data_IF_340246899922
#
_entry.id   IF_340246899922
#
_cell.length_a   1.000
_cell.length_b   1.000
_cell.length_c   1.000
_cell.angle_alpha   90.00
_cell.angle_beta   90.00
_cell.angle_gamma   90.00
#
_symmetry.space_group_name_H-M   'P 1'
#
loop_
_entity.id
_entity.type
_entity.pdbx_description
1 polymer ?
#
# COMPACT_ATOMS: atom_id res chain seq x y z
N UNK A 1 -27.20 0.56 -25.08
CA UNK A 1 -27.55 0.42 -23.48
C UNK A 1 -25.67 0.28 -23.26
N UNK A 2 -25.27 1.58 -22.53
CA UNK A 2 -23.57 1.49 -22.28
C UNK A 2 -23.42 0.27 -21.53
N UNK A 3 -22.28 -0.60 -21.74
CA UNK A 3 -21.86 -1.75 -20.95
C UNK A 3 -21.35 -1.17 -19.41
N UNK A 4 -21.65 -2.20 -18.41
CA UNK A 4 -20.77 -1.71 -17.22
C UNK A 4 -19.42 -2.20 -17.25
N UNK A 5 -18.58 -1.48 -16.40
CA UNK A 5 -17.08 -1.77 -15.86
C UNK A 5 -17.42 -3.43 -14.98
N UNK A 6 -17.20 -4.68 -15.74
CA UNK A 6 -17.49 -6.08 -15.25
C UNK A 6 -16.15 -6.12 -14.53
N UNK A 7 -15.25 -5.08 -13.61
CA UNK A 7 -14.32 -5.16 -12.69
C UNK A 7 -14.62 -4.42 -11.58
N UNK A 8 -15.12 -3.33 -12.28
CA UNK A 8 -15.81 -2.15 -11.13
C UNK A 8 -17.28 -2.65 -10.35
N UNK A 9 -16.97 -2.87 -8.97
CA UNK A 9 -18.22 -2.75 -7.68
C UNK A 9 -17.49 -2.09 -6.86
N UNK A 10 -19.06 -1.95 -6.30
CA UNK A 10 -19.11 -1.31 -4.86
C UNK A 10 -19.84 -1.75 -4.19
N UNK A 11 -19.51 -2.54 -2.71
CA UNK A 11 -20.33 -3.07 -1.75
C UNK A 11 -20.89 -2.15 -0.48
N UNK A 12 -20.20 -0.95 -0.02
CA UNK A 12 -20.18 -0.17 0.63
C UNK A 12 -19.24 -0.07 1.54
N UNK A 13 -18.11 -0.95 1.30
CA UNK A 13 -16.98 -0.94 1.89
C UNK A 13 -15.80 0.57 1.97
N UNK A 14 -15.61 1.00 2.70
CA UNK A 14 -15.05 1.88 2.82
C UNK A 14 -13.22 1.66 2.66
N UNK A 15 -12.88 0.78 2.21
CA UNK A 15 -11.55 -0.33 1.77
C UNK A 15 -12.00 -0.04 0.33
N UNK A 16 -12.79 -0.32 -0.56
CA UNK A 16 -13.46 -0.17 -2.00
C UNK A 16 -13.77 1.32 -2.54
N UNK A 17 -13.27 1.98 -1.58
CA UNK A 17 -14.54 3.52 -2.20
C UNK A 17 -13.55 4.52 -3.29
N UNK A 18 -11.87 4.44 -2.80
CA UNK A 18 -11.75 5.32 -3.50
C UNK A 18 -11.26 4.89 -5.19
N UNK A 19 -10.90 3.39 -5.03
CA UNK A 19 -10.46 2.58 -6.33
C UNK A 19 -11.79 3.03 -7.51
N UNK A 20 -13.69 2.74 -6.46
CA UNK A 20 -14.22 2.85 -7.14
C UNK A 20 -14.59 3.90 -7.32
N UNK A 21 -14.14 5.10 -6.65
CA UNK A 21 -14.85 6.60 -7.11
C UNK A 21 -13.20 6.62 -8.25
N UNK A 22 -12.30 6.56 -8.42
CA UNK A 22 -10.91 6.43 -9.50
C UNK A 22 -11.87 6.04 -10.52
N UNK A 23 -12.09 4.41 -10.79
CA UNK A 23 -12.54 4.24 -12.12
C UNK A 23 -14.00 4.74 -12.68
N UNK A 24 -14.91 4.65 -11.99
CA UNK A 24 -16.13 5.54 -12.30
C UNK A 24 -15.83 7.14 -12.90
N UNK A 25 -15.14 7.90 -12.09
CA UNK A 25 -14.80 9.05 -12.53
C UNK A 25 -14.07 9.47 -13.99
N UNK A 26 -12.81 8.05 -14.01
CA UNK A 26 -12.39 8.24 -14.72
C UNK A 26 -13.13 7.57 -16.74
N UNK A 27 -14.11 6.76 -16.09
CA UNK A 27 -14.74 6.45 -16.76
C UNK A 27 -16.01 7.27 -17.45
N UNK A 28 -16.59 8.42 -16.45
CA UNK A 28 -17.63 9.42 -16.67
C UNK A 28 -16.82 10.67 -17.47
N UNK A 29 -15.55 10.42 -17.61
CA UNK A 29 -14.81 11.31 -18.25
C UNK A 29 -15.25 10.98 -20.02
N UNK A 30 -14.80 10.21 -20.18
CA UNK A 30 -14.89 9.09 -21.83
C UNK A 30 -16.52 9.02 -22.23
N UNK A 31 -17.29 8.56 -21.18
CA UNK A 31 -18.35 7.82 -21.54
C UNK A 31 -19.27 9.29 -21.70
N UNK A 32 -20.10 9.49 -23.11
CA UNK A 32 -20.62 10.47 -23.10
C UNK A 32 -22.65 10.10 -23.21
N UNK A 33 -23.08 10.36 -22.12
CA UNK A 33 -24.57 9.75 -21.74
C UNK A 33 -25.76 11.03 -22.27
N UNK A 34 -26.67 10.81 -22.39
CA UNK A 34 -27.84 11.40 -23.22
C UNK A 34 -28.18 12.54 -22.05
N UNK A 35 -28.14 11.84 -20.91
CA UNK A 35 -28.58 12.72 -19.56
C UNK A 35 -27.84 12.67 -18.38
N UNK A 36 -28.17 13.49 -17.71
CA UNK A 36 -27.18 13.20 -16.19
C UNK A 36 -28.10 11.68 -15.29
N UNK A 37 -28.84 11.85 -15.80
CA UNK A 37 -30.20 10.81 -15.04
C UNK A 37 -29.84 9.26 -15.53
N UNK A 38 -28.95 9.15 -16.77
CA UNK A 38 -28.80 8.03 -17.27
C UNK A 38 -27.25 7.76 -17.20
N UNK A 39 -26.42 8.63 -16.35
CA UNK A 39 -24.90 8.50 -15.83
C UNK A 39 -25.45 8.52 -14.65
N UNK A 40 -26.15 8.85 -13.54
CA UNK A 40 -26.48 8.29 -12.00
C UNK A 40 -26.60 7.03 -12.36
N UNK A 41 -27.86 6.54 -13.34
CA UNK A 41 -28.17 5.03 -13.01
C UNK A 41 -26.94 4.36 -13.64
N UNK A 42 -26.21 4.34 -14.76
CA UNK A 42 -25.37 3.81 -15.12
C UNK A 42 -24.34 3.23 -13.67
N UNK A 43 -23.49 5.02 -13.19
CA UNK A 43 -22.80 4.51 -11.69
C UNK A 43 -23.71 3.88 -10.62
N UNK A 44 -24.71 3.75 -10.27
CA UNK A 44 -25.87 2.52 -9.39
C UNK A 44 -25.54 1.10 -9.97
N UNK A 45 -25.23 0.74 -11.33
CA UNK A 45 -25.53 -0.60 -11.26
C UNK A 45 -23.71 -1.47 -10.99
N UNK A 46 -23.16 -0.62 -10.16
CA UNK A 46 -21.90 -0.90 -10.26
C UNK A 46 -22.30 -1.13 -8.32
N UNK A 47 -23.15 -0.56 -7.94
CA UNK A 47 -23.78 -0.98 -6.52
C UNK A 47 -24.10 -2.38 -6.28
N UNK A 48 -23.20 -3.34 -6.41
CA UNK A 48 -23.09 -4.92 -6.35
C UNK A 48 -22.14 -5.42 -5.29
N UNK A 49 -22.42 -6.86 -5.14
CA UNK A 49 -21.03 -7.48 -5.06
C UNK A 49 -20.31 -8.13 -6.20
N UNK A 50 -18.90 -8.17 -6.67
CA UNK A 50 -18.19 -9.38 -7.26
C UNK A 50 -18.85 -9.95 -7.81
N UNK A 51 -18.67 -10.43 -9.10
CA UNK A 51 -19.14 -11.25 -9.52
C UNK A 51 -19.31 -12.77 -9.75
N UNK A 52 -20.46 -13.10 -8.75
CA UNK A 52 -20.46 -14.80 -8.01
C UNK A 52 -21.58 -14.49 -6.80
N UNK A 53 -21.42 -13.30 -6.27
CA UNK A 53 -22.06 -13.03 -4.97
C UNK A 53 -23.31 -12.20 -4.99
N UNK A 54 -24.02 -12.82 -6.00
CA UNK A 54 -25.87 -11.44 -6.64
C UNK A 54 -26.45 -12.37 -5.98
N UNK A 55 -26.78 -12.27 -5.03
CA UNK A 55 -28.36 -12.88 -4.67
C UNK A 55 -29.17 -11.79 -4.33
N UNK A 56 -30.59 -12.26 -4.50
CA UNK A 56 -31.94 -11.39 -4.54
C UNK A 56 -32.08 -10.77 -2.91
N UNK A 57 -31.55 -11.97 -1.82
CA UNK A 57 -31.61 -11.96 -1.09
C UNK A 57 -30.80 -11.21 -0.02
N UNK A 58 -29.25 -10.95 -0.54
CA UNK A 58 -28.51 -9.93 -0.02
C UNK A 58 -28.20 -8.51 -1.40
N UNK A 59 -28.49 -7.52 -0.23
CA UNK A 59 -27.81 -6.40 -1.53
C UNK A 59 -27.35 -5.80 -0.84
N UNK A 60 -25.58 -5.31 -1.68
CA UNK A 60 -24.72 -4.59 -0.99
C UNK A 60 -25.39 -3.48 -0.36
N UNK A 61 -24.37 -2.76 0.73
CA UNK A 61 -25.07 -1.76 1.64
C UNK A 61 -25.29 -0.12 0.64
N UNK A 62 -24.23 -0.61 -0.62
CA UNK A 62 -24.50 1.03 -1.29
C UNK A 62 -25.51 0.91 -1.91
N UNK A 63 -26.08 -0.31 -2.33
CA UNK A 63 -27.17 -0.53 -3.00
C UNK A 63 -28.43 -0.36 -2.29
N UNK A 64 -28.70 -0.57 -0.73
CA UNK A 64 -29.94 -0.38 -0.31
C UNK A 64 -29.55 1.60 0.55
N UNK A 65 -28.34 1.61 0.11
CA UNK A 65 -28.20 3.34 0.55
C UNK A 65 -29.16 3.62 -0.69
N UNK A 66 -28.62 3.47 -2.11
CA UNK A 66 -29.17 3.74 -3.23
C UNK A 66 -30.84 3.63 -3.41
N UNK A 67 -31.36 2.94 -2.98
CA UNK A 67 -32.69 2.80 -2.28
C UNK A 67 -33.18 3.65 -1.93
N UNK A 68 -32.71 3.89 -0.40
CA UNK A 68 -32.68 4.82 0.28
C UNK A 68 -33.17 6.53 -0.11
N UNK A 69 -32.25 6.66 -1.20
CA UNK A 69 -31.61 7.72 -1.57
C UNK A 69 -32.94 8.02 -2.68
N UNK A 70 -33.22 7.23 -3.81
CA UNK A 70 -34.30 6.93 -4.26
C UNK A 70 -36.09 7.25 -3.16
N UNK A 71 -35.83 6.72 -2.11
CA UNK A 71 -37.39 7.03 -1.41
C UNK A 71 -37.35 8.23 -0.95
N UNK A 72 -35.88 9.15 -0.53
CA UNK A 72 -36.05 10.09 -0.47
C UNK A 72 -36.42 11.06 -1.50
N UNK A 73 -35.83 10.88 -2.74
CA UNK A 73 -36.39 11.41 -3.86
C UNK A 73 -37.90 11.55 -4.17
N UNK A 74 -38.40 10.40 -3.93
CA UNK A 74 -39.73 9.65 -4.62
C UNK A 74 -40.73 10.89 -3.06
N UNK A 75 -40.47 10.68 -2.26
CA UNK A 75 -40.87 11.99 -0.87
C UNK A 75 -40.59 13.25 -1.31
N UNK A 76 -39.47 13.92 -2.10
CA UNK A 76 -39.51 15.34 -2.49
C UNK A 76 -40.33 15.51 -3.55
N UNK A 77 -41.08 14.33 -4.21
CA UNK A 77 -41.77 14.91 -5.21
C UNK A 77 -43.18 14.46 -4.76
N UNK A 78 -43.72 14.65 -3.63
CA UNK A 78 -44.83 14.47 -2.89
C UNK A 78 -45.25 12.72 -3.35
N UNK A 79 -44.84 12.26 -3.71
CA UNK A 79 -45.20 10.39 -4.06
C UNK A 79 -45.72 9.56 -2.90
N UNK A 80 -46.33 8.49 -2.81
CA UNK A 80 -46.55 7.88 -1.59
C UNK A 80 -45.95 7.23 -1.18
N UNK A 81 -45.98 6.56 0.36
CA UNK A 81 -45.03 5.51 0.82
C UNK A 81 -44.49 4.10 0.42
N UNK A 82 -45.96 4.02 -0.20
CA UNK A 82 -46.22 3.19 -0.83
C UNK A 82 -45.59 3.02 -1.97
N UNK A 83 -45.08 3.80 -2.75
CA UNK A 83 -44.51 3.55 -4.25
C UNK A 83 -43.68 3.31 -4.47
N UNK A 84 -43.25 2.08 -5.55
CA UNK A 84 -42.65 1.65 -5.73
C UNK A 84 -41.09 2.49 -6.16
N UNK A 85 -40.19 2.81 -5.81
CA UNK A 85 -39.50 3.23 -6.44
C UNK A 85 -38.87 2.42 -8.01
N UNK A 86 -38.82 3.97 -8.91
CA UNK A 86 -38.86 3.43 -10.53
C UNK A 86 -37.73 4.38 -11.24
N UNK A 87 -36.68 3.69 -11.81
CA UNK A 87 -35.92 4.38 -12.84
C UNK A 87 -37.08 5.27 -13.82
N UNK A 88 -38.04 5.32 -13.78
CA UNK A 88 -39.29 6.31 -14.52
C UNK A 88 -38.99 7.60 -13.69
N UNK A 89 -39.06 7.47 -12.22
CA UNK A 89 -39.19 8.18 -11.85
C UNK A 89 -37.99 9.88 -11.98
N UNK A 90 -38.59 10.87 -11.77
CA UNK A 90 -37.96 12.25 -11.93
C UNK A 90 -36.96 12.06 -10.72
N UNK A 91 -35.77 12.98 -11.07
CA UNK A 91 -34.73 13.09 -10.11
C UNK A 91 -35.50 14.68 -9.59
N UNK A 92 -35.38 14.45 -8.74
CA UNK A 92 -35.91 16.14 -7.87
C UNK A 92 -35.33 16.83 -6.60
N UNK A 93 -34.20 15.86 -6.32
CA UNK A 93 -33.37 15.54 -5.10
C UNK A 93 -32.04 17.05 -5.36
N UNK A 94 -31.37 17.88 -4.41
CA UNK A 94 -30.07 18.55 -5.58
C UNK A 94 -28.96 17.57 -5.24
N UNK A 95 -28.99 16.17 -4.47
CA UNK A 95 -27.96 15.00 -5.21
C UNK A 95 -28.27 15.20 -6.12
N UNK A 96 -29.39 13.96 -7.15
CA UNK A 96 -29.26 13.62 -8.13
C UNK A 96 -29.79 14.42 -9.63
N UNK A 97 -29.24 16.02 -8.81
CA UNK A 97 -29.25 17.06 -9.93
C UNK A 97 -28.23 16.33 -11.69
N UNK A 98 -27.37 16.45 -11.03
CA UNK A 98 -26.39 16.20 -11.94
C UNK A 98 -25.62 14.95 -11.16
N UNK A 99 -24.75 14.29 -12.36
CA UNK A 99 -23.51 12.97 -11.68
C UNK A 99 -22.74 13.47 -11.01
N UNK A 100 -21.79 14.45 -10.67
CA UNK A 100 -21.29 15.61 -10.11
C UNK A 100 -21.43 15.54 -8.63
N UNK A 101 -22.82 16.08 -8.37
CA UNK A 101 -23.71 16.59 -7.51
C UNK A 101 -23.79 14.63 -6.51
N UNK A 102 -23.99 13.95 -7.23
CA UNK A 102 -24.43 12.45 -6.88
C UNK A 102 -22.46 12.21 -6.82
N UNK A 103 -21.86 11.91 -6.85
CA UNK A 103 -20.34 11.55 -6.51
C UNK A 103 -20.25 12.36 -5.22
N UNK A 104 -20.72 13.77 -5.38
CA UNK A 104 -20.17 14.15 -4.24
C UNK A 104 -20.73 13.78 -2.92
N UNK A 105 -22.01 14.00 -3.35
CA UNK A 105 -22.84 12.65 -1.96
C UNK A 105 -22.45 11.76 -1.72
N UNK A 106 -21.94 10.56 -2.65
CA UNK A 106 -21.28 9.28 -2.57
C UNK A 106 -20.31 9.37 -1.49
N UNK A 107 -19.47 10.49 -1.77
CA UNK A 107 -18.15 10.85 -1.22
C UNK A 107 -18.23 11.44 0.51
N UNK A 108 -19.75 12.26 0.40
CA UNK A 108 -20.03 12.54 1.89
C UNK A 108 -20.66 11.29 2.74
N UNK A 109 -21.01 10.52 2.32
CA UNK A 109 -22.14 9.10 2.78
C UNK A 109 -21.09 8.10 2.86
N UNK A 110 -19.56 7.58 1.95
CA UNK A 110 -18.83 6.92 2.50
C UNK A 110 -17.37 6.73 2.28
N UNK A 111 -17.00 8.28 1.96
CA UNK A 111 -15.81 8.98 1.48
C UNK A 111 -15.13 8.18 3.31
N UNK A 112 -13.87 7.82 3.31
CA UNK A 112 -13.11 7.84 4.91
C UNK A 112 -12.77 9.41 5.16
N UNK A 113 -13.70 10.09 6.15
CA UNK A 113 -13.27 11.04 6.61
C UNK A 113 -11.79 11.03 7.54
N UNK A 114 -11.40 9.55 7.91
CA UNK A 114 -10.32 9.68 8.37
C UNK A 114 -9.21 8.78 7.41
N UNK A 115 -8.99 9.15 6.29
CA UNK A 115 -8.38 8.52 5.11
C UNK A 115 -7.05 9.44 5.15
N UNK A 116 -7.04 9.99 5.32
CA UNK A 116 -6.20 11.58 5.50
C UNK A 116 -4.82 10.87 6.76
N UNK A 117 -5.82 10.99 8.05
CA UNK A 117 -5.02 10.27 9.57
C UNK A 117 -4.64 9.14 9.46
N UNK A 118 -5.28 7.62 9.06
CA UNK A 118 -4.97 6.69 8.91
C UNK A 118 -3.98 6.55 7.69
N UNK A 119 -3.46 7.42 6.75
CA UNK A 119 -2.59 7.68 6.14
C UNK A 119 -1.28 7.92 6.76
N UNK A 120 -1.52 9.13 7.47
CA UNK A 120 -0.66 9.87 8.42
C UNK A 120 -0.38 8.92 9.61
N UNK A 121 -1.15 8.14 10.07
CA UNK A 121 -0.68 6.34 10.85
C UNK A 121 0.18 5.81 10.35
N UNK A 122 -0.50 5.48 9.24
CA UNK A 122 0.44 4.45 8.36
C UNK A 122 1.73 5.00 8.42
N UNK A 123 2.01 6.19 7.69
CA UNK A 123 3.24 7.50 7.59
C UNK A 123 4.31 6.83 8.27
N UNK A 124 3.79 7.22 9.89
CA UNK A 124 4.57 7.46 10.75
C UNK A 124 4.78 6.20 11.18
N UNK A 125 4.62 5.28 11.26
CA UNK A 125 4.26 3.80 11.66
C UNK A 125 5.16 2.97 10.86
N UNK A 126 5.40 3.61 9.66
CA UNK A 126 6.34 2.84 8.67
C UNK A 126 7.94 2.76 8.82
N UNK A 127 8.56 1.84 8.95
CA UNK A 127 10.02 1.53 9.35
C UNK A 127 10.75 0.19 8.42
N UNK A 128 12.16 0.72 8.04
CA UNK A 128 12.31 -0.27 7.19
C UNK A 128 12.52 -1.71 7.85
N UNK A 129 12.95 -1.92 9.09
CA UNK A 129 12.90 -2.95 9.54
C UNK A 129 14.14 -3.63 8.97
N UNK A 130 13.98 -5.00 8.46
CA UNK A 130 15.13 -5.95 8.08
C UNK A 130 14.42 -6.15 6.25
N UNK A 131 13.65 -5.13 5.86
CA UNK A 131 13.09 -4.71 4.21
C UNK A 131 14.08 -4.67 3.73
N UNK A 132 14.41 -4.88 2.63
CA UNK A 132 15.12 -4.07 1.19
C UNK A 132 14.65 -2.92 1.03
N UNK A 133 16.03 -1.97 0.94
CA UNK A 133 15.58 -0.56 0.93
C UNK A 133 14.56 -0.30 -0.55
N UNK A 134 15.12 -0.91 -1.72
CA UNK A 134 14.20 -0.83 -2.77
C UNK A 134 12.53 -1.03 -2.99
N UNK A 135 12.39 -2.08 -1.85
CA UNK A 135 10.82 -2.23 -1.38
C UNK A 135 10.03 -1.22 -0.16
N UNK A 136 11.00 -0.94 0.60
CA UNK A 136 11.04 0.03 1.24
C UNK A 136 10.15 1.54 0.87
N UNK A 137 11.48 2.32 0.09
CA UNK A 137 11.51 3.20 -0.71
C UNK A 137 9.90 3.23 -1.69
N UNK A 138 9.82 2.27 -1.70
CA UNK A 138 8.35 1.98 -2.68
C UNK A 138 7.09 2.56 -1.95
N UNK A 139 7.27 1.97 -0.82
CA UNK A 139 6.13 1.71 0.11
C UNK A 139 5.89 3.28 0.54
N UNK A 140 7.18 3.83 1.14
CA UNK A 140 7.32 5.40 1.48
C UNK A 140 6.92 5.92 0.60
N UNK A 141 6.82 6.05 -0.30
CA UNK A 141 6.82 6.77 -1.94
C UNK A 141 5.22 6.98 -1.67
N UNK A 142 4.56 5.53 -2.01
CA UNK A 142 3.18 5.69 -1.47
C UNK A 142 2.50 6.31 -0.68
N UNK A 143 2.92 6.42 0.72
CA UNK A 143 2.26 6.46 1.53
C UNK A 143 2.46 8.58 1.55
N UNK A 144 4.16 9.08 1.44
CA UNK A 144 4.46 9.78 1.95
C UNK A 144 4.06 11.03 0.92
N UNK A 145 3.50 10.88 -0.46
CA UNK A 145 2.50 11.74 -1.20
C UNK A 145 1.35 11.99 -1.21
N UNK A 146 0.65 11.14 -0.20
CA UNK A 146 -0.41 10.96 0.20
C UNK A 146 -0.74 12.01 1.62
N UNK A 147 0.11 12.78 2.40
CA UNK A 147 0.26 13.27 3.47
C UNK A 147 0.85 14.79 2.84
N UNK A 148 0.49 15.91 3.50
CA UNK A 148 0.79 17.22 3.13
C UNK A 148 1.84 17.16 4.26
N UNK A 149 3.28 17.03 3.28
CA UNK A 149 4.62 16.80 4.50
C UNK A 149 5.38 17.96 3.27
N UNK A 150 6.06 18.95 3.72
CA UNK A 150 7.40 19.75 3.05
C UNK A 150 8.16 18.60 2.76
N UNK A 151 9.05 19.02 1.97
CA UNK A 151 10.19 18.47 1.28
C UNK A 151 10.94 18.03 2.56
N UNK A 152 11.39 19.31 3.24
CA UNK A 152 12.51 18.81 4.79
C UNK A 152 11.58 17.74 5.69
N UNK A 153 10.13 18.01 5.24
CA UNK A 153 9.83 16.97 6.76
C UNK A 153 10.15 15.82 5.99
N UNK A 154 9.40 15.32 4.43
CA UNK A 154 9.77 14.28 4.32
C UNK A 154 10.79 13.68 4.46
N UNK A 155 12.27 14.01 4.03
CA UNK A 155 13.96 13.82 4.81
C UNK A 155 13.35 13.31 5.74
N UNK A 156 12.95 14.08 6.59
CA UNK A 156 12.72 13.56 8.17
C UNK A 156 12.65 12.50 8.53
N UNK A 157 11.13 12.33 7.93
CA UNK A 157 10.61 11.25 8.41
C UNK A 157 10.87 9.94 7.94
N UNK A 158 11.89 10.53 6.42
CA UNK A 158 12.47 8.79 6.33
C UNK A 158 13.66 8.36 6.84
N UNK A 159 14.59 9.24 7.01
CA UNK A 159 15.81 9.01 8.23
C UNK A 159 15.05 8.47 8.99
N UNK A 160 13.98 8.92 9.87
CA UNK A 160 13.79 8.47 11.33
C UNK A 160 13.07 6.97 11.00
N UNK A 161 12.49 6.62 10.11
CA UNK A 161 12.33 5.62 9.19
C UNK A 161 12.88 4.23 8.65
N UNK A 162 14.18 4.75 8.71
CA UNK A 162 15.42 3.81 8.06
C UNK A 162 15.99 3.20 9.29
N UNK A 163 16.40 1.92 8.63
CA UNK A 163 17.17 0.98 9.59
C UNK A 163 18.72 1.64 10.62
N UNK A 164 18.73 1.64 11.33
CA UNK A 164 19.62 2.44 12.14
C UNK A 164 21.05 2.24 11.39
N UNK A 165 21.49 1.02 11.28
CA UNK A 165 22.57 0.27 10.80
C UNK A 165 23.30 0.56 9.28
N UNK A 166 21.73 1.09 8.45
CA UNK A 166 22.01 1.05 7.34
C UNK A 166 21.84 3.02 7.23
N UNK A 167 21.04 3.58 8.04
CA UNK A 167 21.71 5.05 7.99
C UNK A 167 22.86 5.55 8.71
N UNK A 168 23.46 4.79 9.80
CA UNK A 168 24.94 4.83 9.95
C UNK A 168 25.82 5.01 8.93
N UNK A 169 25.57 3.79 8.39
CA UNK A 169 26.57 3.86 6.92
C UNK A 169 26.23 4.97 5.97
N UNK A 170 25.28 5.39 5.74
CA UNK A 170 24.59 6.46 5.00
C UNK A 170 25.14 7.53 5.48
N UNK A 171 25.28 8.58 6.62
CA UNK A 171 25.27 9.34 7.08
C UNK A 171 26.66 9.81 7.58
N UNK A 172 27.75 8.77 7.57
CA UNK A 172 28.92 8.29 6.99
C UNK A 172 29.98 9.23 6.10
N UNK A 173 28.79 9.14 4.31
CA UNK A 173 29.00 9.96 3.56
C UNK A 173 28.68 11.35 3.61
N UNK A 174 29.35 12.14 3.40
CA UNK A 174 29.51 13.53 3.46
C UNK A 174 27.83 13.88 2.40
N UNK A 175 27.79 13.76 1.31
CA UNK A 175 26.44 13.75 0.78
C UNK A 175 25.37 13.84 0.89
N UNK A 176 25.22 12.86 2.37
CA UNK A 176 24.10 12.67 2.73
C UNK A 176 23.46 14.12 3.50
N UNK A 177 24.29 14.94 4.02
CA UNK A 177 24.04 15.98 4.75
C UNK A 177 23.82 17.11 3.92
N UNK A 178 24.49 16.96 2.57
CA UNK A 178 24.20 18.12 1.63
C UNK A 178 23.27 17.25 0.90
N UNK A 179 22.54 16.50 0.87
CA UNK A 179 21.05 15.99 0.32
C UNK A 179 19.99 16.54 1.00
N UNK A 180 19.26 16.90 -0.13
CA UNK A 180 18.16 18.12 0.06
C UNK A 180 16.79 17.89 -0.12
N UNK A 181 16.72 17.07 -1.01
CA UNK A 181 15.49 16.01 -1.60
C UNK A 181 15.66 14.46 -0.98
N UNK A 182 14.46 14.00 -1.03
CA UNK A 182 14.05 12.71 -0.51
C UNK A 182 14.74 11.51 -1.53
N UNK A 183 14.27 11.92 -2.69
CA UNK A 183 15.14 11.36 -4.08
C UNK A 183 16.57 10.87 -3.27
N UNK A 184 16.98 12.26 -3.71
CA UNK A 184 19.11 12.52 -3.40
C UNK A 184 18.96 11.43 -2.27
N UNK A 185 18.05 11.42 -1.14
CA UNK A 185 18.40 10.13 0.31
C UNK A 185 17.91 9.39 -0.11
N UNK A 186 16.94 8.33 -0.85
CA UNK A 186 16.55 7.60 -1.29
C UNK A 186 17.94 6.85 -2.43
N UNK A 187 18.76 7.32 -3.06
CA UNK A 187 20.13 6.99 -3.80
C UNK A 187 20.99 6.90 -2.92
N UNK A 188 21.21 7.72 -1.90
CA UNK A 188 22.40 7.33 -1.16
C UNK A 188 22.03 6.26 -0.03
N UNK A 189 20.84 6.04 0.13
CA UNK A 189 20.35 4.98 1.10
C UNK A 189 20.42 3.69 0.16
N UNK A 190 20.21 3.14 -0.75
CA UNK A 190 20.50 2.50 -1.71
C UNK A 190 22.00 1.98 -2.68
N UNK A 191 22.60 3.35 -2.53
CA UNK A 191 24.30 2.94 -1.96
C UNK A 191 24.76 2.60 -1.03
N UNK A 192 24.54 3.02 -0.10
CA UNK A 192 24.85 2.40 1.89
C UNK A 192 24.40 1.29 1.89
N UNK A 193 23.08 0.74 0.87
CA UNK A 193 22.67 -0.69 1.10
C UNK A 193 24.12 -1.42 0.70
N UNK A 194 24.03 -1.47 -0.82
CA UNK A 194 25.05 -2.13 -1.56
C UNK A 194 26.52 -2.51 -0.54
N UNK A 195 26.71 -0.84 -0.11
CA UNK A 195 28.13 -1.19 0.23
C UNK A 195 28.05 -1.85 1.54
N UNK A 196 26.72 -2.06 2.59
CA UNK A 196 26.75 -2.92 3.62
C UNK A 196 26.50 -4.13 3.24
N UNK A 197 26.23 -4.61 2.17
CA UNK A 197 26.16 -5.96 1.10
C UNK A 197 27.47 -6.46 0.98
N UNK A 198 28.10 -5.55 0.91
CA UNK A 198 30.17 -5.83 0.62
C UNK A 198 30.48 -5.52 1.39
N UNK A 199 30.19 -4.87 2.44
CA UNK A 199 30.94 -5.25 3.68
C UNK A 199 30.58 -6.28 4.59
N UNK A 200 29.20 -7.47 4.22
CA UNK A 200 29.06 -8.65 5.25
C UNK A 200 29.48 -9.52 4.38
N UNK A 201 29.60 -9.54 2.99
CA UNK A 201 30.63 -10.72 2.43
C UNK A 201 31.90 -10.86 2.29
N UNK A 202 32.58 -9.49 2.93
CA UNK A 202 33.95 -9.03 3.07
C UNK A 202 33.99 -10.05 4.73
N UNK A 203 33.26 -9.70 5.52
CA UNK A 203 33.51 -9.85 6.70
C UNK A 203 33.16 -11.70 7.24
N UNK A 204 32.40 -11.68 6.04
CA UNK A 204 32.28 -14.01 5.89
C UNK A 204 33.06 -13.92 5.49
N UNK A 205 34.28 -13.31 5.08
CA UNK A 205 35.29 -14.28 4.23
C UNK A 205 36.40 -14.30 5.34
N UNK A 206 36.55 -13.27 6.35
CA UNK A 206 37.78 -13.20 6.92
C UNK A 206 37.20 -14.07 8.34
N UNK A 207 36.02 -14.10 8.55
CA UNK A 207 35.44 -15.16 9.61
C UNK A 207 36.07 -16.57 9.32
N UNK A 208 35.40 -16.95 8.08
CA UNK A 208 35.99 -17.73 7.54
C UNK A 208 37.63 -18.54 7.40
N UNK A 209 38.24 -17.50 7.19
CA UNK A 209 40.07 -17.50 7.12
C UNK A 209 40.36 -17.58 8.66
N UNK A 210 39.76 -17.05 9.35
CA UNK A 210 40.11 -17.18 10.80
C UNK A 210 40.03 -18.52 11.55
N UNK A 211 38.78 -19.01 11.12
CA UNK A 211 38.32 -20.38 11.55
C UNK A 211 39.39 -21.21 11.11
N UNK A 212 39.91 -20.85 9.89
CA UNK A 212 41.49 -21.86 8.97
C UNK A 212 42.43 -21.89 9.97
N UNK A 213 42.57 -20.87 10.13
CA UNK A 213 43.94 -20.84 10.83
C UNK A 213 44.01 -20.71 12.21
N UNK A 214 42.97 -21.52 12.76
CA UNK A 214 42.36 -21.69 14.39
C UNK A 214 42.64 -23.53 14.33
N UNK A 215 42.85 -23.81 13.07
CA UNK A 215 42.41 -25.62 13.60
C UNK A 215 43.62 -26.24 13.27
N UNK A 216 45.00 -25.59 12.89
CA UNK A 216 46.43 -26.16 12.34
C UNK A 216 47.37 -26.45 13.79
N UNK A 217 47.29 -26.04 14.74
CA UNK A 217 48.21 -25.72 16.21
C UNK A 217 48.18 -27.12 16.58
N UNK A 218 47.31 -28.48 16.58
CA UNK A 218 47.36 -29.40 17.37
C UNK A 218 47.46 -30.75 16.73
N UNK A 219 48.51 -30.69 15.72
CA UNK A 219 49.35 -31.91 14.89
C UNK A 219 50.80 -31.66 14.87
N UNK A 220 51.38 -31.44 15.85
CA UNK A 220 53.25 -31.61 15.57
C UNK A 220 53.85 -32.30 16.92
N UNK A 221 54.28 -33.42 16.99
CA UNK A 221 54.84 -33.94 18.16
C UNK A 221 54.13 -34.98 19.34
N UNK A 222 54.03 -36.08 18.84
CA UNK A 222 55.45 -36.89 19.38
C UNK A 222 55.42 -38.40 18.85
N UNK A 223 56.45 -38.69 17.89
CA UNK A 223 56.58 -40.18 17.50
C UNK A 223 57.78 -40.67 18.82
N UNK A 224 57.51 -41.63 19.00
CA UNK A 224 57.90 -42.81 19.81
C UNK A 224 57.62 -44.30 19.56
N UNK A 225 58.92 -44.48 18.78
CA UNK A 225 58.93 -46.20 18.33
C UNK A 225 59.70 -46.82 19.03
N UNK A 226 59.70 -48.05 19.30
CA UNK A 226 60.28 -48.69 20.90
C UNK A 226 61.52 -48.78 20.86
N UNK A 227 61.79 -49.84 21.78
CA UNK A 227 63.48 -50.08 22.40
C UNK A 227 62.92 -51.43 22.03
N UNK A 228 64.33 -51.57 21.81
CA UNK A 228 64.73 -53.39 20.76
C UNK A 228 65.49 -54.26 22.05
N UNK A 229 64.81 -55.23 22.69
CA UNK A 229 65.62 -56.34 23.38
C UNK A 229 65.83 -57.67 22.87
N UNK A 230 66.81 -57.48 22.38
CA UNK A 230 68.13 -58.69 22.13
C UNK A 230 68.02 -59.90 23.62
N UNK A 231 67.68 -61.04 23.20
CA UNK A 231 67.92 -62.05 24.07
C UNK A 231 69.24 -62.45 24.48
N UNK A 232 69.85 -62.52 25.73
CA UNK A 232 71.08 -63.38 26.04
C UNK A 232 70.72 -64.86 26.95
N UNK A 233 71.18 -65.68 25.97
CA UNK A 233 71.67 -67.14 26.85
C UNK A 233 72.91 -67.17 27.28
N UNK A 234 72.29 -68.15 28.44
CA UNK A 234 73.54 -68.94 29.25
C UNK A 234 73.06 -68.61 30.63
#
# INVERSE_FOLDING_TARGET
MIPTLSHVYFTGDPQEFDNFMYYISDALHEIKFESQKLAINWIARHFRFPDGENSMERSAFSFQWWIGLLKKNARAQGLPISHAVSVKDKYAIPELSSSQAFMGHLQESFGTGNALENMREAMYALSQGEQEIQRFNTQFNALVYGVDLTETERCKVYEDALNVELLSIAIKHTAWREAKTLDDKQDLAKSASFIKQKLDVIQARVDAENLKSGGQEDQEGIVLEPANFSPVNL
#
